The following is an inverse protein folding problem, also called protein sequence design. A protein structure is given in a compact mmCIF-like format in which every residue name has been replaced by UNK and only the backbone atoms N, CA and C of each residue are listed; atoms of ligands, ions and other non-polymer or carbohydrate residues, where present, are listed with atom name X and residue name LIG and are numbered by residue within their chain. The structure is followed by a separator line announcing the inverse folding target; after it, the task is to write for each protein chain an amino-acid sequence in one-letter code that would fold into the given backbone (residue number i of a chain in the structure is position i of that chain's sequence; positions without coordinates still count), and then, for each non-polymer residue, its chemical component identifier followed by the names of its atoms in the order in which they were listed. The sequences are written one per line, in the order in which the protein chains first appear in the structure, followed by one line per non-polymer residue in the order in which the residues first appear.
data_IF_444699607473
#
_entry.id   IF_444699607473
#
_cell.length_a   1.000
_cell.length_b   1.000
_cell.length_c   1.000
_cell.angle_alpha   90.00
_cell.angle_beta   90.00
_cell.angle_gamma   90.00
#
_symmetry.space_group_name_H-M   'P 1'
#
loop_
_entity.id
_entity.type
_entity.pdbx_description
1 polymer ?
#
# COMPACT_ATOMS: atom_id res chain seq x y z
N UNK A 1 -7.27 4.16 -16.50
CA UNK A 1 -6.55 4.56 -15.17
C UNK A 1 -7.01 4.63 -13.77
N UNK A 2 -6.75 3.18 -13.17
CA UNK A 2 -7.15 3.60 -11.56
C UNK A 2 -6.59 4.51 -10.28
N UNK A 3 -7.24 5.00 -10.59
CA UNK A 3 -6.79 6.28 -9.27
C UNK A 3 -6.40 5.61 -8.12
N UNK A 4 -5.35 5.15 -7.28
CA UNK A 4 -5.67 5.36 -5.53
C UNK A 4 -6.70 6.06 -5.08
N UNK A 5 -7.15 5.86 -4.31
CA UNK A 5 -7.78 7.26 -3.20
C UNK A 5 -6.80 7.57 -2.16
N UNK A 6 -6.51 8.84 -1.61
CA UNK A 6 -5.96 9.21 -0.63
C UNK A 6 -6.75 8.78 0.83
N UNK A 7 -6.24 7.60 0.88
CA UNK A 7 -6.96 6.80 1.96
C UNK A 7 -6.71 7.56 3.48
N UNK A 8 -5.46 7.83 3.76
CA UNK A 8 -5.07 8.94 4.91
C UNK A 8 -6.09 10.20 5.01
N UNK A 9 -6.00 10.75 4.03
CA UNK A 9 -7.08 12.07 3.82
C UNK A 9 -9.01 11.44 4.25
N UNK A 10 -8.99 10.15 3.76
CA UNK A 10 -10.44 9.38 3.92
C UNK A 10 -10.42 9.48 5.68
N UNK A 11 -9.32 8.90 5.99
CA UNK A 11 -9.39 8.23 7.65
C UNK A 11 -9.24 9.32 8.38
N UNK A 12 -9.18 10.65 8.20
CA UNK A 12 -8.82 11.95 8.83
C UNK A 12 -9.90 12.49 8.50
N UNK A 13 -11.10 12.57 7.72
CA UNK A 13 -12.18 13.05 7.41
C UNK A 13 -13.19 12.42 8.46
N UNK A 14 -12.68 10.79 9.05
CA UNK A 14 -13.26 10.61 9.91
C UNK A 14 -13.07 9.92 10.82
N UNK A 15 -12.29 11.45 11.72
CA UNK A 15 -11.53 11.44 13.08
C UNK A 15 -10.57 10.73 13.66
N UNK A 16 -10.40 9.55 12.71
CA UNK A 16 -9.05 8.47 13.06
C UNK A 16 -7.67 9.22 12.55
N UNK A 17 -6.89 8.88 13.36
CA UNK A 17 -5.35 9.26 13.31
C UNK A 17 -4.79 8.93 12.02
N UNK A 18 -4.62 9.11 11.02
CA UNK A 18 -4.12 9.04 9.74
C UNK A 18 -2.79 9.74 9.25
N UNK A 19 -2.03 8.69 8.75
CA UNK A 19 -0.77 8.92 8.08
C UNK A 19 -0.68 8.33 6.67
N UNK A 20 0.02 8.98 5.96
CA UNK A 20 0.70 8.64 4.88
C UNK A 20 2.43 8.20 4.93
N UNK A 21 2.56 7.21 4.36
CA UNK A 21 4.45 6.86 4.94
C UNK A 21 4.50 6.20 3.21
N UNK A 22 5.65 7.59 2.51
CA UNK A 22 6.28 7.36 1.03
C UNK A 22 7.78 6.43 1.59
N UNK A 23 8.06 6.74 2.63
CA UNK A 23 9.65 5.88 2.38
C UNK A 23 10.14 4.45 3.71
N UNK A 24 10.27 3.75 3.84
CA UNK A 24 10.50 2.23 4.69
C UNK A 24 11.37 2.89 6.08
N UNK A 25 12.02 4.02 5.48
CA UNK A 25 12.85 5.00 6.88
C UNK A 25 11.68 5.62 7.87
N UNK A 26 10.35 5.93 7.04
CA UNK A 26 9.62 6.89 7.94
C UNK A 26 8.42 5.96 8.43
N UNK A 27 8.74 4.36 8.07
CA UNK A 27 7.48 3.46 8.87
C UNK A 27 7.69 4.11 10.48
N UNK A 28 8.77 3.39 11.06
CA UNK A 28 8.75 2.95 12.47
C UNK A 28 8.43 3.86 13.31
N UNK A 29 9.02 5.46 12.70
CA UNK A 29 8.08 6.53 13.40
C UNK A 29 6.58 7.05 13.66
N UNK A 30 6.35 6.36 12.30
CA UNK A 30 4.97 6.18 11.91
C UNK A 30 4.20 5.62 13.01
N UNK A 31 4.71 4.29 12.61
CA UNK A 31 3.95 3.40 13.38
C UNK A 31 3.99 4.02 15.13
N UNK A 32 4.93 4.23 15.40
CA UNK A 32 5.18 4.88 16.92
C UNK A 32 3.99 5.67 17.36
N UNK A 33 3.99 6.68 16.61
CA UNK A 33 2.64 8.17 16.74
C UNK A 33 1.57 7.39 16.14
N UNK A 34 1.42 6.57 15.71
CA UNK A 34 -0.23 5.59 15.70
C UNK A 34 -0.17 4.66 16.96
N UNK A 35 0.31 4.07 17.01
CA UNK A 35 0.12 3.31 18.38
C UNK A 35 -0.16 4.13 19.92
N UNK A 36 0.11 5.66 19.59
CA UNK A 36 0.16 6.51 20.77
C UNK A 36 -1.42 7.12 20.32
N UNK A 37 -1.51 7.24 19.24
CA UNK A 37 -3.03 7.57 19.03
C UNK A 37 -4.25 7.31 20.07
N UNK A 38 -4.93 8.45 20.32
CA UNK A 38 -6.26 7.76 21.28
C UNK A 38 -7.46 7.80 19.68
N UNK A 39 -8.29 6.17 20.02
CA UNK A 39 -8.39 5.57 19.22
C UNK A 39 -7.70 5.06 18.24
N UNK A 40 -8.73 4.68 16.98
CA UNK A 40 -8.37 3.83 16.05
C UNK A 40 -6.90 4.67 14.91
N UNK A 41 -5.94 3.95 14.54
CA UNK A 41 -5.38 4.60 13.43
C UNK A 41 -5.15 3.62 12.22
N UNK A 42 -4.95 4.46 10.83
CA UNK A 42 -4.74 4.00 10.23
C UNK A 42 -3.17 4.45 9.59
N UNK A 43 -2.34 4.01 8.99
CA UNK A 43 -1.27 4.09 8.07
C UNK A 43 -1.21 3.44 6.94
N UNK A 44 -1.56 4.22 5.57
CA UNK A 44 -1.00 4.14 4.56
C UNK A 44 0.38 4.17 3.50
N UNK A 45 0.67 2.84 3.78
CA UNK A 45 2.14 2.19 3.04
C UNK A 45 2.15 2.58 1.75
N UNK A 46 2.95 3.28 1.17
CA UNK A 46 3.19 3.41 -0.46
C UNK A 46 3.99 2.45 -1.11
N UNK A 47 3.32 1.55 -1.38
CA UNK A 47 4.66 0.09 -1.99
C UNK A 47 4.82 0.54 -3.59
N UNK A 48 5.81 0.25 -3.92
CA UNK A 48 5.79 -0.28 -5.45
C UNK A 48 4.66 -0.86 -6.11
N UNK A 49 3.90 -0.21 -7.47
CA UNK A 49 3.05 -1.32 -7.49
C UNK A 49 3.28 -2.23 -8.55
N UNK A 50 4.50 -2.18 -8.84
CA UNK A 50 5.19 -3.54 -9.74
C UNK A 50 5.20 -4.99 -8.45
N UNK A 51 5.17 -4.78 -7.51
CA UNK A 51 4.69 -5.71 -6.24
C UNK A 51 3.54 -6.06 -6.09
N UNK A 52 3.32 -6.67 -6.48
CA UNK A 52 2.34 -7.72 -6.16
C UNK A 52 1.91 -9.14 -5.13
N UNK A 53 3.48 -9.12 -4.75
CA UNK A 53 3.13 -10.53 -3.55
C UNK A 53 4.47 -9.90 -3.37
N UNK A 54 4.87 -10.07 -1.85
CA UNK A 54 6.59 -10.89 -1.20
C UNK A 54 7.39 -12.01 -2.43
N UNK A 55 6.58 -12.19 -3.25
CA UNK A 55 7.49 -13.46 -3.94
C UNK A 55 7.15 -13.28 -5.29
N UNK A 56 6.60 -12.68 -6.02
CA UNK A 56 5.99 -12.19 -7.13
C UNK A 56 5.55 -10.75 -7.65
N UNK A 57 6.47 -10.77 -8.67
CA UNK A 57 6.45 -9.19 -9.66
C UNK A 57 4.79 -9.32 -10.77
N UNK A 58 4.28 -7.73 -11.23
CA UNK A 58 3.22 -7.65 -12.48
C UNK A 58 4.52 -8.09 -13.75
N UNK A 59 5.69 -8.11 -13.69
CA UNK A 59 6.08 -8.11 -14.62
C UNK A 59 5.76 -9.90 -15.05
N UNK A 60 5.84 -10.79 -13.35
CA UNK A 60 6.19 -11.94 -13.47
C UNK A 60 4.67 -12.64 -14.07
N UNK A 61 3.27 -12.04 -13.10
CA UNK A 61 2.17 -12.38 -13.50
C UNK A 61 1.62 -12.17 -14.93
N UNK A 62 2.31 -10.82 -15.73
CA UNK A 62 2.21 -10.76 -17.23
C UNK A 62 2.91 -11.88 -18.07
N UNK A 63 4.29 -12.35 -17.93
CA UNK A 63 4.92 -13.18 -18.18
C UNK A 63 3.98 -14.79 -18.14
N UNK A 64 3.50 -14.86 -17.10
CA UNK A 64 2.95 -16.13 -16.69
C UNK A 64 1.73 -16.07 -17.85
N UNK A 65 0.85 -14.82 -17.67
CA UNK A 65 -0.76 -14.85 -18.75
C UNK A 65 0.12 -15.22 -20.80
N UNK A 66 1.37 -14.77 -20.78
CA UNK A 66 1.89 -14.97 -22.15
C UNK A 66 2.17 -16.14 -22.24
N UNK A 67 2.84 -16.69 -21.53
CA UNK A 67 3.29 -18.22 -21.33
C UNK A 67 2.01 -19.19 -21.19
N UNK A 68 0.60 -18.88 -20.58
CA UNK A 68 -0.72 -19.63 -20.77
C UNK A 68 -1.19 -19.46 -22.21
N UNK A 69 -1.30 -18.32 -22.74
CA UNK A 69 -2.18 -17.85 -23.97
C UNK A 69 -0.70 -18.50 -25.42
N UNK A 70 0.35 -19.01 -25.21
CA UNK A 70 1.31 -19.31 -26.14
C UNK A 70 1.49 -20.35 -26.00
N UNK A 71 0.11 -21.98 -25.23
CA UNK A 71 0.00 -23.17 -25.00
C UNK A 71 -1.23 -23.43 -25.63
N UNK A 72 -2.20 -22.60 -26.57
CA UNK A 72 -3.61 -22.96 -27.04
C UNK A 72 -3.14 -22.89 -28.57
#
# INVERSE_FOLDING_TARGET
DLVNPDFAALGRAFGVHAERVERTEEFSAALRRACAADGPALIELLTDPEALTPVASLSDARAQGEAAAARG
#
